data_IF_625345031510
#
_entry.id   IF_625345031510
#
_cell.length_a   1.000
_cell.length_b   1.000
_cell.length_c   1.000
_cell.angle_alpha   90.00
_cell.angle_beta   90.00
_cell.angle_gamma   90.00
#
_symmetry.space_group_name_H-M   'P 1'
#
loop_
_entity.id
_entity.type
_entity.pdbx_description
1 polymer ?
#
# COMPACT_ATOMS: atom_id res chain seq x y z
N UNK A 1 8.78 -17.25 15.79
CA UNK A 1 9.92 -16.75 14.84
C UNK A 1 10.77 -15.57 15.98
N UNK A 2 11.81 -15.51 15.33
CA UNK A 2 12.70 -14.11 15.85
C UNK A 2 12.28 -13.82 14.45
N UNK A 3 11.77 -11.95 14.38
CA UNK A 3 12.04 -11.17 13.81
C UNK A 3 13.17 -10.65 12.97
N UNK A 4 12.98 -10.17 11.68
CA UNK A 4 14.46 -9.61 11.04
C UNK A 4 15.34 -8.38 11.99
N UNK A 5 16.06 -8.15 12.37
CA UNK A 5 17.11 -7.16 12.89
C UNK A 5 16.83 -6.28 11.84
N UNK A 6 16.27 -5.05 11.74
CA UNK A 6 16.26 -4.07 10.81
C UNK A 6 16.92 -2.93 11.86
N UNK A 7 17.43 -2.94 13.29
CA UNK A 7 17.81 -1.75 13.99
C UNK A 7 16.59 -1.05 14.53
N UNK A 8 15.84 -1.07 13.93
CA UNK A 8 14.35 -0.43 14.15
C UNK A 8 13.89 -0.51 15.85
N UNK A 9 13.50 0.65 16.30
CA UNK A 9 13.10 0.84 17.65
C UNK A 9 11.73 1.31 17.67
N UNK A 10 11.40 2.17 17.45
CA UNK A 10 10.05 2.75 16.96
C UNK A 10 8.83 2.35 16.01
N UNK A 11 7.73 1.75 15.66
CA UNK A 11 7.48 1.19 14.66
C UNK A 11 6.71 2.47 14.00
N UNK A 12 7.01 2.72 12.66
CA UNK A 12 6.96 3.75 11.59
C UNK A 12 7.98 4.62 11.21
N UNK A 13 9.30 4.68 12.05
CA UNK A 13 10.41 5.36 11.90
C UNK A 13 10.70 5.06 10.68
N UNK A 14 11.79 5.81 10.21
CA UNK A 14 12.70 4.86 8.83
C UNK A 14 13.73 4.68 9.50
N UNK A 15 13.74 2.34 9.19
CA UNK A 15 14.84 1.93 9.72
C UNK A 15 16.17 2.18 8.63
N UNK A 16 16.67 1.74 10.08
CA UNK A 16 18.42 1.83 9.74
C UNK A 16 18.91 0.90 8.67
N UNK A 17 18.01 -0.09 8.35
CA UNK A 17 19.03 -1.01 7.25
C UNK A 17 18.13 -2.27 6.91
N UNK A 18 17.29 -2.59 6.13
CA UNK A 18 16.07 -3.46 5.71
C UNK A 18 16.90 -4.80 6.00
N UNK A 19 15.78 -6.13 6.52
CA UNK A 19 16.40 -7.03 6.29
C UNK A 19 15.14 -8.21 5.91
N UNK A 20 15.35 -9.59 6.35
CA UNK A 20 14.03 -10.16 5.96
C UNK A 20 14.66 -11.66 6.01
N UNK A 21 13.15 -12.84 6.33
CA UNK A 21 11.76 -11.94 6.01
C UNK A 21 11.04 -11.36 7.50
N UNK A 22 10.71 -10.48 7.61
CA UNK A 22 9.61 -9.78 8.51
C UNK A 22 10.27 -8.82 9.53
N UNK A 23 9.85 -7.79 9.53
CA UNK A 23 9.85 -6.88 11.07
C UNK A 23 8.46 -6.26 10.90
N UNK A 24 7.46 -6.91 11.43
CA UNK A 24 6.29 -5.98 11.79
C UNK A 24 5.25 -5.59 10.10
N UNK A 25 5.31 -6.77 9.30
CA UNK A 25 4.34 -6.58 8.26
C UNK A 25 2.92 -5.97 8.57
N UNK A 26 2.51 -5.07 6.97
CA UNK A 26 1.62 -4.19 6.77
C UNK A 26 0.39 -5.30 6.56
N UNK A 27 0.41 -5.30 5.39
CA UNK A 27 -0.21 -6.08 4.31
C UNK A 27 0.64 -7.14 3.63
N UNK A 28 -0.64 -8.32 3.07
CA UNK A 28 -0.22 -9.37 2.32
C UNK A 28 -1.23 -9.60 1.33
N UNK A 29 -1.55 -9.53 -0.03
CA UNK A 29 -2.17 -10.20 -0.50
C UNK A 29 -1.98 -11.50 -1.98
N UNK A 30 -2.85 -12.57 -1.95
CA UNK A 30 -2.05 -13.01 -3.41
C UNK A 30 -2.12 -12.38 -4.62
N UNK A 31 -1.49 -12.64 -5.83
CA UNK A 31 -1.81 -12.35 -7.10
C UNK A 31 -2.58 -13.79 -7.51
N UNK A 32 -2.69 -13.41 -8.59
CA UNK A 32 -3.51 -14.58 -9.86
C UNK A 32 -3.23 -15.70 -9.76
N UNK A 33 -1.78 -15.60 -10.21
CA UNK A 33 -0.48 -17.56 -9.90
C UNK A 33 -0.93 -18.09 -8.68
N UNK A 34 -1.25 -17.60 -7.50
CA UNK A 34 -1.07 -17.58 -5.93
C UNK A 34 0.46 -17.18 -5.43
N UNK A 35 1.06 -16.56 -5.92
CA UNK A 35 2.27 -16.40 -5.27
C UNK A 35 1.92 -14.66 -4.04
N UNK A 36 2.17 -14.73 -3.45
CA UNK A 36 1.98 -13.69 -2.21
C UNK A 36 2.66 -12.30 -2.08
N UNK A 37 2.09 -11.77 -2.15
CA UNK A 37 3.48 -10.24 -1.94
C UNK A 37 2.72 -9.66 -0.36
N UNK A 38 3.74 -9.70 0.11
CA UNK A 38 3.62 -9.04 1.27
C UNK A 38 4.40 -7.34 1.74
N UNK A 39 3.75 -6.59 1.57
CA UNK A 39 4.10 -5.10 2.40
C UNK A 39 5.02 -5.07 3.67
N UNK A 40 6.26 -5.01 4.26
CA UNK A 40 6.55 -5.09 5.68
C UNK A 40 7.12 -3.73 6.00
N UNK A 41 6.84 -2.71 6.45
CA UNK A 41 6.93 -1.30 6.63
C UNK A 41 6.66 -1.16 8.13
N UNK A 42 6.05 -1.43 9.48
CA UNK A 42 6.03 -0.78 10.45
C UNK A 42 8.01 -0.79 10.76
N UNK A 43 8.55 -1.87 10.81
CA UNK A 43 10.07 -1.91 11.37
C UNK A 43 10.82 -2.47 10.28
N UNK A 44 10.38 -2.26 8.82
CA UNK A 44 11.01 -2.74 7.98
C UNK A 44 10.95 -1.81 6.65
N UNK A 45 11.88 -2.00 5.24
CA UNK A 45 11.27 -1.17 4.43
C UNK A 45 11.39 -2.13 2.93
N UNK A 46 10.80 -2.43 3.29
CA UNK A 46 10.59 -3.82 2.13
C UNK A 46 9.72 -4.37 1.63
N UNK A 47 9.53 -5.15 0.54
CA UNK A 47 8.43 -6.05 -0.05
C UNK A 47 8.69 -7.24 -0.30
N UNK A 48 8.29 -8.33 0.30
CA UNK A 48 8.31 -10.06 0.16
C UNK A 48 7.60 -10.42 -0.53
N UNK A 49 7.87 -11.32 -1.93
CA UNK A 49 7.50 -12.91 -2.90
C UNK A 49 7.63 -13.47 -1.61
N UNK A 50 6.45 -14.54 -2.04
CA UNK A 50 6.69 -15.99 -1.29
C UNK A 50 5.93 -16.40 -2.49
N UNK A 51 5.99 -18.00 -2.97
CA UNK A 51 5.47 -19.09 -3.68
C UNK A 51 4.04 -18.92 -2.55
N UNK A 52 3.15 -19.69 -3.23
CA UNK A 52 1.36 -20.05 -2.36
C UNK A 52 1.81 -21.31 -1.00
N UNK A 53 3.05 -21.59 -0.91
CA UNK A 53 3.28 -22.34 -0.14
C UNK A 53 4.42 -21.89 1.15
N UNK A 54 4.42 -20.98 1.07
CA UNK A 54 5.30 -19.63 2.08
C UNK A 54 6.58 -20.01 2.05
N UNK A 55 7.26 -20.26 0.38
CA UNK A 55 8.56 -20.22 0.41
C UNK A 55 9.12 -18.84 -0.02
N UNK A 56 9.93 -18.12 0.71
CA UNK A 56 10.26 -16.86 0.31
C UNK A 56 11.38 -16.98 -1.11
N UNK A 57 10.58 -15.73 -2.57
CA UNK A 57 11.07 -15.95 -3.34
C UNK A 57 12.01 -14.92 -3.50
N UNK A 58 11.84 -13.91 -3.05
CA UNK A 58 12.45 -12.60 -3.35
C UNK A 58 11.87 -11.52 -2.45
N UNK A 59 12.87 -10.62 -1.98
CA UNK A 59 12.66 -9.32 -1.34
C UNK A 59 13.08 -8.34 -2.23
N UNK A 60 12.75 -7.14 -1.86
CA UNK A 60 13.14 -5.78 -2.34
C UNK A 60 12.72 -4.43 -1.85
N UNK A 61 13.30 -3.47 -2.05
CA UNK A 61 13.46 -2.08 -1.26
C UNK A 61 14.52 -1.82 -0.44
N UNK A 62 14.80 -0.85 0.05
CA UNK A 62 15.77 -0.32 1.17
C UNK A 62 14.88 0.81 1.96
N UNK A 63 15.70 1.00 2.66
CA UNK A 63 15.27 2.51 3.75
C UNK A 63 15.30 3.45 2.91
N UNK A 64 14.32 4.46 2.48
CA UNK A 64 14.51 5.75 2.05
C UNK A 64 13.69 6.60 1.59
N UNK A 65 14.25 7.87 1.19
CA UNK A 65 12.66 8.93 0.84
C UNK A 65 12.95 9.34 -0.48
N UNK A 66 13.27 9.37 -1.01
CA UNK A 66 14.55 10.06 -1.89
C UNK A 66 14.58 9.66 -3.30
N UNK A 67 14.79 8.06 -3.66
CA UNK A 67 14.26 7.06 -4.55
C UNK A 67 13.57 6.53 -5.13
N UNK A 68 13.54 5.59 -6.44
CA UNK A 68 12.81 4.74 -6.68
C UNK A 68 13.32 3.32 -5.85
N UNK A 69 12.20 2.30 -5.46
CA UNK A 69 13.53 1.12 -4.85
C UNK A 69 13.58 1.54 -3.31
N UNK A 70 13.19 2.80 -2.68
CA UNK A 70 13.37 3.17 -1.02
C UNK A 70 12.26 3.41 -0.79
N UNK A 71 12.14 2.56 0.18
CA UNK A 71 10.52 2.88 1.07
C UNK A 71 11.25 3.79 2.79
N UNK A 72 10.02 4.40 3.14
CA UNK A 72 9.88 4.64 4.43
C UNK A 72 8.77 4.05 5.12
N UNK A 73 7.73 3.91 4.73
CA UNK A 73 6.82 2.59 5.27
C UNK A 73 6.02 2.20 4.73
N UNK A 74 6.13 1.07 3.68
CA UNK A 74 5.48 0.93 2.41
C UNK A 74 4.41 -0.40 3.38
N UNK A 75 2.69 0.47 3.21
CA UNK A 75 2.13 0.18 4.32
C UNK A 75 0.62 -1.14 3.75
N UNK A 76 0.24 -0.69 2.67
CA UNK A 76 -0.54 -1.44 1.16
C UNK A 76 0.24 -1.80 0.18
N UNK A 77 -0.18 -2.59 -0.14
CA UNK A 77 -0.07 -3.36 -1.98
C UNK A 77 -1.11 -3.95 -1.95
N UNK A 78 -1.24 -4.06 -3.77
CA UNK A 78 -2.03 -4.36 -4.50
C UNK A 78 -1.28 -4.97 -5.74
N UNK A 79 -1.80 -6.31 -6.19
CA UNK A 79 -1.24 -6.95 -7.42
C UNK A 79 -1.99 -6.85 -8.61
N UNK A 80 -2.05 -5.91 -9.59
CA UNK A 80 -3.07 -6.13 -10.54
C UNK A 80 -2.22 -6.48 -12.01
N UNK A 81 -2.38 -7.65 -12.53
CA UNK A 81 -1.46 -8.32 -13.98
C UNK A 81 -0.25 -8.52 -13.51
N UNK A 82 0.44 -7.82 -14.01
CA UNK A 82 2.41 -7.63 -14.05
C UNK A 82 2.99 -6.41 -13.15
N UNK A 83 2.01 -5.93 -12.53
CA UNK A 83 2.28 -4.76 -11.71
C UNK A 83 2.03 -5.00 -9.98
N UNK A 84 3.12 -4.45 -9.42
CA UNK A 84 2.69 -4.54 -7.90
C UNK A 84 2.89 -3.51 -7.71
N UNK A 85 1.94 -2.93 -7.10
CA UNK A 85 1.39 -1.45 -6.71
C UNK A 85 1.88 -0.88 -5.01
N UNK A 86 2.27 0.08 -4.79
CA UNK A 86 2.85 -0.63 -3.21
C UNK A 86 2.76 1.25 -2.72
N UNK A 87 1.86 1.29 -1.87
CA UNK A 87 1.74 2.25 -0.84
C UNK A 87 2.18 2.35 0.46
N UNK A 88 3.39 3.45 -0.27
CA UNK A 88 4.46 4.07 0.88
C UNK A 88 4.22 5.69 1.94
N UNK A 89 3.58 4.84 2.70
CA UNK A 89 2.60 5.44 3.63
C UNK A 89 3.25 7.20 3.69
N UNK A 90 4.42 7.09 4.62
CA UNK A 90 5.58 8.15 4.98
C UNK A 90 6.49 8.24 4.48
N UNK A 91 6.29 8.30 2.81
CA UNK A 91 6.68 9.02 1.56
C UNK A 91 5.83 9.65 0.60
N UNK A 92 4.70 9.64 1.09
CA UNK A 92 3.55 10.40 0.16
C UNK A 92 3.33 9.94 -1.18
N UNK A 93 3.90 8.94 -1.00
CA UNK A 93 3.50 8.40 -2.84
C UNK A 93 3.40 7.24 -3.30
N UNK A 94 2.82 5.71 -4.15
CA UNK A 94 2.61 5.02 -4.38
C UNK A 94 3.90 4.73 -5.90
N UNK A 95 4.68 3.55 -5.44
CA UNK A 95 5.37 2.94 -6.29
C UNK A 95 4.84 1.54 -7.18
N UNK A 96 5.30 1.75 -8.16
CA UNK A 96 4.62 0.78 -8.94
C UNK A 96 5.62 -0.30 -9.84
N UNK A 97 6.06 -1.47 -9.33
CA UNK A 97 7.07 -2.57 -9.72
C UNK A 97 6.38 -3.44 -11.04
N UNK A 98 7.67 -4.34 -11.69
CA UNK A 98 6.88 -6.03 -11.96
C UNK A 98 6.83 -6.49 -10.63
N UNK A 99 6.11 -8.00 -11.47
CA UNK A 99 6.35 -8.76 -10.24
C UNK A 99 7.72 -9.76 -9.64
N UNK A 100 8.95 -9.67 -10.19
CA UNK A 100 10.02 -9.69 -9.73
C UNK A 100 10.39 -8.62 -8.66
N UNK A 101 9.95 -7.64 -8.66
CA UNK A 101 10.38 -6.19 -8.05
C UNK A 101 11.05 -5.41 -8.60
N UNK A 102 11.53 -5.16 -10.23
CA UNK A 102 11.81 -4.27 -11.03
C UNK A 102 10.91 -3.07 -10.93
N UNK A 103 11.55 -2.12 -10.45
CA UNK A 103 11.14 -0.54 -10.20
C UNK A 103 10.43 -0.47 -11.86
N UNK A 104 9.03 0.45 -12.11
CA UNK A 104 8.52 1.17 -12.84
C UNK A 104 7.96 2.40 -13.23
N UNK A 105 7.87 2.78 -11.96
CA UNK A 105 6.88 4.17 -11.49
C UNK A 105 6.85 4.56 -10.09
N UNK A 106 7.01 5.84 -10.41
CA UNK A 106 6.48 6.71 -9.28
C UNK A 106 5.13 7.56 -9.16
N UNK A 107 4.27 7.49 -8.63
CA UNK A 107 2.68 8.57 -8.11
C UNK A 107 3.22 9.10 -7.20
N UNK A 108 2.71 10.45 -6.89
CA UNK A 108 3.85 11.48 -5.83
C UNK A 108 2.29 12.42 -5.71
N UNK A 109 1.15 12.56 -6.53
CA UNK A 109 0.14 13.45 -6.04
C UNK A 109 -0.77 12.57 -5.26
N UNK A 110 0.11 12.26 -4.38
CA UNK A 110 -0.94 10.96 -3.18
C UNK A 110 -0.46 11.34 -1.96
N UNK A 111 -1.38 11.58 -0.33
CA UNK A 111 -0.99 11.98 0.46
C UNK A 111 -1.27 10.80 1.06
N UNK A 112 0.03 10.48 2.06
CA UNK A 112 0.09 9.59 3.17
C UNK A 112 -1.21 7.99 2.88
N UNK A 113 -0.90 7.42 1.69
CA UNK A 113 -1.79 6.42 1.20
C UNK A 113 -1.94 5.31 2.10
N UNK A 114 -2.73 4.83 2.74
CA UNK A 114 -2.96 4.28 3.83
C UNK A 114 -3.35 2.94 3.36
N UNK A 115 -4.33 2.87 2.44
CA UNK A 115 -4.77 1.25 2.33
C UNK A 115 -5.15 1.55 0.13
N UNK A 116 -4.74 0.50 -0.45
CA UNK A 116 -5.17 0.74 -1.89
C UNK A 116 -5.93 -0.79 -2.40
N UNK A 117 -7.05 -0.16 -3.09
CA UNK A 117 -8.28 -1.12 -3.87
C UNK A 117 -8.08 -1.05 -4.87
N UNK A 118 -9.35 -1.98 -5.56
CA UNK A 118 -9.56 -2.04 -7.20
C UNK A 118 -10.78 -2.25 -7.12
N UNK A 119 -11.55 -1.09 -8.28
CA UNK A 119 -12.84 -1.48 -8.85
C UNK A 119 -13.00 -2.44 -9.91
N UNK A 120 -13.93 -3.10 -10.26
CA UNK A 120 -14.07 -3.89 -11.06
C UNK A 120 -13.88 -3.27 -12.70
N UNK A 121 -13.57 -2.05 -12.65
CA UNK A 121 -13.69 -1.24 -14.18
C UNK A 121 -11.96 -1.60 -14.19
N UNK A 122 -11.07 -1.61 -13.23
CA UNK A 122 -9.75 -1.61 -12.89
C UNK A 122 -9.27 -0.25 -12.23
N UNK A 123 -9.93 1.04 -11.91
CA UNK A 123 -9.53 1.90 -11.07
C UNK A 123 -8.89 1.89 -9.74
N UNK A 124 -7.93 1.94 -9.25
CA UNK A 124 -7.53 2.01 -7.95
C UNK A 124 -8.48 3.23 -6.96
N UNK A 125 -9.05 2.96 -6.12
CA UNK A 125 -9.18 3.53 -4.70
C UNK A 125 -8.16 3.62 -3.79
N UNK A 126 -7.83 4.83 -3.38
CA UNK A 126 -6.42 4.90 -2.37
C UNK A 126 -7.25 6.07 -1.18
N UNK A 127 -7.05 5.07 0.11
CA UNK A 127 -7.53 5.73 0.92
C UNK A 127 -6.10 7.28 1.82
N UNK A 128 -6.33 7.98 1.95
CA UNK A 128 -5.09 8.71 1.98
C UNK A 128 -5.42 9.64 3.51
N UNK A 129 -4.51 9.37 4.36
CA UNK A 129 -4.24 10.03 5.57
C UNK A 129 -4.24 11.85 5.76
N UNK A 130 -4.80 11.97 6.88
CA UNK A 130 -4.56 13.16 6.88
C UNK A 130 -3.21 14.10 7.31
N UNK A 131 -2.59 14.30 5.90
CA UNK A 131 -1.56 15.59 6.06
C UNK A 131 -2.05 17.06 6.51
N UNK A 132 -1.47 18.09 5.53
CA UNK A 132 -1.95 19.49 5.49
C UNK A 132 -3.28 19.50 5.14
N UNK A 133 -3.60 18.62 4.19
CA UNK A 133 -5.67 18.52 4.17
C UNK A 133 -5.92 17.53 4.67
N UNK A 134 -7.42 17.15 5.20
CA UNK A 134 -7.97 16.52 5.50
C UNK A 134 -7.54 15.20 4.95
N UNK A 135 -8.30 13.91 5.85
CA UNK A 135 -7.88 12.73 5.33
C UNK A 135 -8.96 12.45 4.16
N UNK A 136 -9.13 11.73 2.81
CA UNK A 136 -9.52 11.58 1.58
C UNK A 136 -9.69 10.20 1.25
N UNK A 137 -10.65 10.35 0.40
CA UNK A 137 -9.98 8.94 -0.81
C UNK A 137 -10.21 9.83 -2.53
N UNK A 138 -9.33 9.14 -2.90
CA UNK A 138 -8.78 9.49 -4.31
C UNK A 138 -8.88 7.70 -5.41
N UNK A 139 -9.46 8.35 -6.26
CA UNK A 139 -9.91 6.87 -7.36
C UNK A 139 -9.40 7.50 -8.50
N UNK A 140 -7.89 6.63 -8.85
CA UNK A 140 -7.24 6.75 -9.58
C UNK A 140 -7.14 5.59 -11.25
N UNK A 141 -6.73 6.46 -12.37
CA UNK A 141 -6.59 5.23 -13.42
C UNK A 141 -5.44 4.40 -13.30
N UNK A 142 -5.54 3.37 -14.03
CA UNK A 142 -4.12 2.47 -14.26
C UNK A 142 -2.63 2.84 -14.00
N UNK A 143 -2.69 4.17 -14.68
CA UNK A 143 -1.25 5.20 -14.71
C UNK A 143 -1.14 6.34 -13.41
N UNK A 144 -2.16 6.35 -12.27
CA UNK A 144 -1.96 7.01 -11.38
C UNK A 144 -2.60 8.26 -11.71
N UNK A 145 -3.29 8.24 -12.61
CA UNK A 145 -3.93 9.85 -13.25
C UNK A 145 -5.31 9.58 -12.02
N UNK A 146 -5.39 10.93 -11.41
CA UNK A 146 -6.98 11.12 -10.49
C UNK A 146 -7.84 11.36 -10.92
N UNK A 147 -8.87 10.27 -11.23
CA UNK A 147 -10.26 10.30 -11.83
C UNK A 147 -11.15 11.42 -11.06
N UNK A 148 -11.12 10.99 -9.31
CA UNK A 148 -11.82 11.52 -8.45
C UNK A 148 -11.28 11.78 -7.49
N UNK A 149 -11.34 12.47 -6.29
CA UNK A 149 -11.25 12.75 -5.01
C UNK A 149 -12.28 13.77 -4.10
N UNK A 150 -12.19 12.95 -2.95
CA UNK A 150 -13.07 13.59 -2.30
C UNK A 150 -12.86 13.11 -0.85
N UNK A 151 -13.46 14.35 0.14
CA UNK A 151 -13.56 14.00 1.48
C UNK A 151 -13.50 13.26 2.64
N UNK A 152 -12.63 12.45 3.06
CA UNK A 152 -13.67 10.77 4.09
C UNK A 152 -13.08 11.71 5.68
N UNK A 153 -14.17 10.81 6.66
CA UNK A 153 -14.13 10.78 8.00
C UNK A 153 -13.25 10.08 8.52
N UNK A 154 -12.74 10.58 9.80
CA UNK A 154 -11.82 9.59 10.34
C UNK A 154 -10.14 9.55 9.59
N UNK A 155 -9.98 8.58 9.65
CA UNK A 155 -8.20 8.27 8.68
C UNK A 155 -8.19 7.41 8.05
N UNK A 156 -9.42 6.48 7.59
CA UNK A 156 -9.31 5.82 6.36
C UNK A 156 -8.43 4.94 6.47
N UNK A 157 -8.31 4.20 7.16
CA UNK A 157 -7.08 3.17 7.50
C UNK A 157 -7.18 1.87 6.28
N UNK A 158 -8.29 1.42 6.73
CA UNK A 158 -8.73 0.04 5.17
C UNK A 158 -9.91 0.92 4.47
N UNK A 159 -9.90 0.17 3.32
CA UNK A 159 -10.79 0.54 2.25
C UNK A 159 -11.12 -0.94 1.59
N UNK A 160 -12.16 -0.54 1.01
CA UNK A 160 -13.25 -2.06 -0.02
C UNK A 160 -13.80 -1.39 -0.86
N UNK A 161 -14.22 -1.94 -1.78
CA UNK A 161 -14.54 -1.95 -2.81
C UNK A 161 -15.81 -3.23 -3.20
N UNK A 162 -17.25 -3.27 -3.40
CA UNK A 162 -17.78 -4.41 -3.83
C UNK A 162 -18.18 -4.02 -5.31
N UNK A 163 -18.66 -4.95 -5.69
CA UNK A 163 -18.90 -5.29 -7.38
C UNK A 163 -19.94 -4.17 -7.68
N UNK A 164 -20.76 -3.26 -7.22
CA UNK A 164 -21.39 -2.23 -7.21
C UNK A 164 -21.02 -1.05 -7.30
N UNK A 165 -19.18 -0.78 -7.28
CA UNK A 165 -19.11 0.01 -6.95
C UNK A 165 -18.72 1.16 -5.25
N UNK A 166 -19.78 0.51 -4.92
CA UNK A 166 -19.88 1.08 -3.38
C UNK A 166 -18.45 0.87 -2.62
N UNK A 167 -17.75 2.07 -1.99
CA UNK A 167 -16.67 2.33 -1.18
C UNK A 167 -17.06 2.19 0.40
N UNK A 168 -16.52 1.03 0.85
CA UNK A 168 -16.19 1.00 2.33
C UNK A 168 -15.14 1.29 2.86
N UNK A 169 -14.72 2.01 3.93
CA UNK A 169 -13.90 2.89 4.44
C UNK A 169 -13.83 2.59 6.38
N UNK A 170 -12.80 1.97 6.86
CA UNK A 170 -12.65 1.48 8.03
C UNK A 170 -11.32 2.96 8.40
N UNK A 171 -11.89 3.84 9.66
CA UNK A 171 -11.40 4.94 9.89
C UNK A 171 -12.05 5.59 10.71
N UNK A 172 -13.01 5.49 11.10
CA UNK A 172 -13.69 6.28 12.00
C UNK A 172 -14.25 5.09 13.35
N UNK A 173 -14.03 5.51 14.43
CA UNK A 173 -14.32 4.48 15.84
C UNK A 173 -15.60 4.11 16.02
N UNK A 174 -15.89 2.90 16.25
CA UNK A 174 -16.63 1.95 16.36
C UNK A 174 -17.98 1.65 14.79
N UNK A 175 -17.12 2.55 13.51
CA UNK A 175 -18.35 2.29 12.65
C UNK A 175 -17.61 2.45 11.10
N UNK A 176 -18.10 1.68 9.69
CA UNK A 176 -17.74 1.51 8.62
C UNK A 176 -18.40 2.95 7.80
N UNK A 177 -17.77 3.50 7.32
CA UNK A 177 -18.81 4.76 6.63
C UNK A 177 -18.62 3.98 5.29
N UNK A 178 -19.82 4.00 4.46
CA UNK A 178 -20.14 3.03 3.45
C UNK A 178 -20.59 4.37 2.36
N UNK A 179 -19.83 4.56 0.96
CA UNK A 179 -20.08 5.54 0.16
C UNK A 179 -20.73 5.16 -1.03
N UNK A 180 -21.89 5.48 -1.85
CA UNK A 180 -22.97 4.65 -2.78
C UNK A 180 -22.16 6.12 -4.01
N UNK A 181 -22.31 5.65 -5.19
CA UNK A 181 -22.24 6.51 -6.19
C UNK A 181 -23.65 6.54 -6.21
N UNK A 182 -24.08 7.65 -6.28
CA UNK A 182 -25.03 8.55 -7.01
C UNK A 182 -24.68 8.92 -8.69
N UNK A 183 -25.28 8.20 -9.83
CA UNK A 183 -26.10 8.79 -10.57
C UNK A 183 -25.83 10.34 -11.10
#
# INVERSE_FOLDING_TARGET
GVHSDTGCENPGDLVPRAAGPFNYPAELVPSASGDLYVADGYRNSRVHRFSADGQLKKSWGEPGKGGPNEFHLPHSILVDGDNVVVCDRENDRIQVFGLDGDFKEIWDNIQRPMDISMDSDGNYMVSEGQRENSARISILDKTGGVLSRFDCRGSGHGSWIDSLGDIYLAGVPDAIDKYVRKG
#
